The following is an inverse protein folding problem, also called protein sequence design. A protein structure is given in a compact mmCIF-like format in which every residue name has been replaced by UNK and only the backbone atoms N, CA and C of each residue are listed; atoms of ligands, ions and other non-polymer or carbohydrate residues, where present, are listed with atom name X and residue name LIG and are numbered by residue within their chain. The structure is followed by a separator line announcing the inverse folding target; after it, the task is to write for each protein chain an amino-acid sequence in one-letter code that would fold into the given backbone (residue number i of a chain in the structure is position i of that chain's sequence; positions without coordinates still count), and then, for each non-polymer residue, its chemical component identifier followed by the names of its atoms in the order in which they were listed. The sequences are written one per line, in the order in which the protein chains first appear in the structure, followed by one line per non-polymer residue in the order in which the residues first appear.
data_IF_852907725012
#
_entry.id   IF_852907725012
#
_cell.length_a   1.000
_cell.length_b   1.000
_cell.length_c   1.000
_cell.angle_alpha   90.00
_cell.angle_beta   90.00
_cell.angle_gamma   90.00
#
_symmetry.space_group_name_H-M   'P 1'
#
loop_
_entity.id
_entity.type
_entity.pdbx_description
1 polymer ?
#
# COMPACT_ATOMS: atom_id res chain seq x y z
N UNK A 1 19.31 -5.79 -0.75
CA UNK A 1 17.96 -5.43 -0.04
C UNK A 1 17.77 -4.05 -0.78
N UNK A 2 16.93 -4.01 -1.79
CA UNK A 2 17.17 -2.76 -2.43
C UNK A 2 15.39 -2.58 -2.25
N UNK A 3 14.84 -1.89 -1.76
CA UNK A 3 13.46 -1.34 -1.35
C UNK A 3 12.59 0.15 -2.28
N UNK A 4 12.24 -0.33 -3.32
CA UNK A 4 11.43 1.14 -4.04
C UNK A 4 10.61 1.83 -2.72
N UNK A 5 10.88 3.25 -2.92
CA UNK A 5 10.62 4.68 -2.40
C UNK A 5 9.13 4.74 -3.25
N UNK A 6 8.31 5.40 -2.79
CA UNK A 6 7.48 5.91 -3.41
C UNK A 6 6.47 6.60 -2.63
N UNK A 7 6.55 7.87 -3.31
CA UNK A 7 5.96 9.30 -2.25
C UNK A 7 4.35 9.50 -3.24
N UNK A 8 3.41 9.82 -2.97
CA UNK A 8 2.01 10.31 -3.72
C UNK A 8 1.40 11.30 -2.76
N UNK A 9 1.95 12.70 -3.18
CA UNK A 9 1.62 14.25 -2.94
C UNK A 9 -0.38 14.16 -3.00
N UNK A 10 -0.64 13.32 -3.82
CA UNK A 10 -2.40 13.45 -3.52
C UNK A 10 -2.84 12.62 -3.14
N UNK A 11 -3.87 13.12 -2.00
CA UNK A 11 -5.12 11.99 -0.89
C UNK A 11 -5.56 10.82 -2.10
N UNK A 12 -5.24 9.47 -1.46
CA UNK A 12 -6.12 8.29 -2.33
C UNK A 12 -7.09 7.79 -1.37
N UNK A 13 -7.91 7.04 -1.93
CA UNK A 13 -8.68 6.30 -1.33
C UNK A 13 -8.14 5.20 -1.00
N UNK A 14 -8.50 4.70 0.34
CA UNK A 14 -8.44 4.01 1.34
C UNK A 14 -8.57 2.41 0.94
N UNK A 15 -9.67 2.02 0.37
CA UNK A 15 -9.75 0.88 -0.39
C UNK A 15 -9.34 0.80 -1.78
N UNK A 16 -8.81 1.89 -2.91
CA UNK A 16 -8.13 1.57 -3.75
C UNK A 16 -6.64 1.29 -3.65
N UNK A 17 -6.06 2.02 -2.15
CA UNK A 17 -4.82 1.98 -1.77
C UNK A 17 -4.80 0.65 -1.04
N UNK A 18 -5.50 -0.69 -0.80
CA UNK A 18 -5.39 -1.60 -0.13
C UNK A 18 -5.49 -2.78 -1.32
N UNK A 19 -6.24 -2.30 -2.55
CA UNK A 19 -6.34 -3.43 -3.58
C UNK A 19 -4.82 -3.31 -4.22
N UNK A 20 -3.87 -1.90 -4.20
CA UNK A 20 -2.68 -1.97 -4.45
C UNK A 20 -1.65 -2.49 -3.84
N UNK A 21 -1.92 -2.47 -2.56
CA UNK A 21 -0.92 -3.19 -1.47
C UNK A 21 -1.33 -4.83 -1.96
N UNK A 22 -2.24 -5.39 -1.84
CA UNK A 22 -2.50 -6.95 -1.73
C UNK A 22 -2.03 -7.18 -2.98
N UNK A 23 -2.12 -6.86 -4.50
CA UNK A 23 -1.46 -6.92 -5.12
C UNK A 23 -0.13 -6.79 -5.31
N UNK A 24 0.29 -6.04 -4.73
CA UNK A 24 2.02 -5.36 -4.27
C UNK A 24 2.93 -6.82 -3.58
N UNK A 25 2.04 -7.47 -2.51
CA UNK A 25 2.22 -8.43 -2.05
C UNK A 25 2.36 -9.69 -2.88
N UNK A 26 1.55 -10.03 -3.82
CA UNK A 26 1.76 -10.97 -4.43
C UNK A 26 2.56 -10.77 -5.65
N UNK A 27 2.96 -9.69 -6.18
CA UNK A 27 3.85 -9.75 -6.72
C UNK A 27 5.40 -9.31 -6.36
N UNK A 28 5.57 -8.86 -5.27
CA UNK A 28 6.86 -9.09 -4.12
C UNK A 28 6.81 -11.09 -3.88
N UNK A 29 5.54 -11.60 -3.55
CA UNK A 29 6.33 -13.08 -3.05
C UNK A 29 6.21 -14.19 -4.35
N UNK A 30 5.93 -13.24 -5.51
CA UNK A 30 6.38 -14.31 -6.75
C UNK A 30 7.78 -13.77 -7.53
N UNK A 31 8.25 -12.16 -6.67
CA UNK A 31 9.94 -12.53 -7.32
C UNK A 31 9.54 -11.25 -8.49
N UNK A 32 8.10 -10.70 -8.61
CA UNK A 32 8.22 -9.73 -10.38
C UNK A 32 8.37 -8.46 -9.64
N UNK A 33 8.17 -8.15 -8.07
CA UNK A 33 8.77 -6.57 -8.02
C UNK A 33 9.72 -6.60 -6.43
N UNK A 34 10.19 -5.53 -6.44
CA UNK A 34 10.69 -5.17 -5.03
C UNK A 34 9.72 -4.44 -3.71
N UNK A 35 10.37 -5.20 -2.80
CA UNK A 35 9.30 -4.30 -1.59
C UNK A 35 9.10 -3.20 -1.68
N UNK A 36 8.50 -2.43 -1.22
CA UNK A 36 8.32 -1.04 -1.52
C UNK A 36 7.32 -0.38 -0.44
N UNK A 37 8.33 0.49 0.26
CA UNK A 37 7.67 1.47 1.22
C UNK A 37 6.65 2.92 0.51
N UNK A 38 5.48 3.11 0.73
CA UNK A 38 4.89 4.01 0.30
C UNK A 38 4.46 5.31 1.14
N UNK A 39 4.74 6.40 0.58
CA UNK A 39 4.03 7.36 1.41
C UNK A 39 2.92 8.29 0.39
N UNK A 40 1.76 8.22 1.54
CA UNK A 40 0.75 8.36 1.07
C UNK A 40 0.19 9.22 2.34
N UNK A 41 -1.48 10.14 1.55
CA UNK A 41 -2.29 10.10 2.54
C UNK A 41 -3.88 9.87 1.95
N UNK A 42 -4.73 9.67 3.25
CA UNK A 42 -6.27 9.10 3.09
C UNK A 42 -7.15 10.08 3.62
N UNK A 43 -8.56 10.69 2.26
CA UNK A 43 -9.70 11.32 3.12
C UNK A 43 -9.73 10.49 4.60
N UNK A 44 -10.32 11.45 5.07
CA UNK A 44 -10.63 10.56 6.70
C UNK A 44 -11.75 9.52 6.44
N UNK A 45 -11.39 8.57 7.52
CA UNK A 45 -11.61 7.22 6.98
C UNK A 45 -11.96 6.80 8.42
N UNK A 46 -12.97 5.66 8.82
CA UNK A 46 -12.62 4.69 10.14
C UNK A 46 -11.92 3.39 9.53
N UNK A 47 -11.01 2.60 9.75
CA UNK A 47 -10.58 1.69 9.81
C UNK A 47 -10.56 0.32 10.86
N UNK A 48 -10.75 -0.73 11.35
CA UNK A 48 -11.52 -2.02 11.93
C UNK A 48 -10.03 -2.64 11.65
N UNK A 49 -9.21 -2.85 12.72
CA UNK A 49 -8.37 -4.25 12.83
C UNK A 49 -9.37 -5.55 13.20
N UNK A 50 -8.22 -6.52 13.25
CA UNK A 50 -9.01 -8.02 13.32
C UNK A 50 -9.05 -8.27 14.81
N UNK A 51 -9.03 -7.17 15.99
CA UNK A 51 -9.09 -7.40 16.78
C UNK A 51 -10.26 -6.56 17.19
N UNK A 52 -11.00 -5.78 16.36
CA UNK A 52 -12.37 -4.72 17.05
C UNK A 52 -13.65 -4.82 17.17
#
# INVERSE_FOLDING_TARGET
MNIEVKNTIKSIDYSKSMEILEKRVQDVYTGKKNELLWLLEHKSVYTAGASS
#
